data_IF_365494713385
#
_entry.id   IF_365494713385
#
_cell.length_a   1.000
_cell.length_b   1.000
_cell.length_c   1.000
_cell.angle_alpha   90.00
_cell.angle_beta   90.00
_cell.angle_gamma   90.00
#
_symmetry.space_group_name_H-M   'P 1'
#
loop_
_entity.id
_entity.type
_entity.pdbx_description
1 polymer ?
#
# COMPACT_ATOMS: atom_id res chain seq x y z
N UNK A 1 -9.87 -16.53 -2.95
CA UNK A 1 -9.50 -15.81 -3.95
C UNK A 1 -7.72 -15.38 -3.64
N UNK A 2 -7.15 -15.93 -4.81
CA UNK A 2 -5.76 -15.10 -5.08
C UNK A 2 -5.42 -13.75 -6.18
N UNK A 3 -4.42 -13.08 -5.38
CA UNK A 3 -4.82 -11.82 -5.55
C UNK A 3 -3.58 -11.93 -6.75
N UNK A 4 -3.60 -10.96 -7.58
CA UNK A 4 -2.63 -10.77 -8.41
C UNK A 4 -1.34 -9.51 -7.91
N UNK A 5 -1.81 -8.95 -7.23
CA UNK A 5 0.03 -8.27 -6.12
C UNK A 5 0.11 -8.78 -4.76
N UNK A 6 1.59 -8.64 -5.00
CA UNK A 6 1.59 -9.15 -3.31
C UNK A 6 1.45 -7.94 -2.65
N UNK A 7 1.12 -8.43 -1.30
CA UNK A 7 0.80 -7.78 -0.11
C UNK A 7 -0.44 -6.92 0.07
N UNK A 8 -1.12 -6.77 -0.94
CA UNK A 8 -2.85 -6.76 -1.37
C UNK A 8 -3.35 -6.98 -0.14
N UNK A 9 -2.94 -8.17 0.50
CA UNK A 9 -3.67 -9.10 1.80
C UNK A 9 -3.06 -8.19 2.66
N UNK A 10 -2.30 -7.41 3.43
CA UNK A 10 -1.73 -6.58 4.30
C UNK A 10 -2.60 -5.37 3.99
N UNK A 11 -2.45 -4.76 3.04
CA UNK A 11 -3.71 -3.51 2.88
C UNK A 11 -5.16 -3.73 3.16
N UNK A 12 -5.43 -4.80 2.96
CA UNK A 12 -7.28 -5.29 2.69
C UNK A 12 -6.90 -5.94 4.80
N UNK A 13 -6.15 -6.61 5.13
CA UNK A 13 -6.01 -6.49 6.82
C UNK A 13 -5.89 -5.23 7.63
N UNK A 14 -5.47 -4.06 7.05
CA UNK A 14 -5.23 -2.81 7.89
C UNK A 14 -6.88 -1.87 7.00
N UNK A 15 -7.59 -2.37 7.04
CA UNK A 15 -8.38 -1.54 6.31
C UNK A 15 -8.68 -0.83 4.84
N UNK A 16 -7.07 -1.05 3.88
CA UNK A 16 -6.93 -0.05 3.33
C UNK A 16 -7.56 -0.49 1.73
N UNK A 17 -9.21 0.26 1.94
CA UNK A 17 -10.52 -0.16 0.93
C UNK A 17 -11.05 1.22 1.38
N UNK A 18 -11.45 1.52 0.14
CA UNK A 18 -12.63 3.31 0.14
C UNK A 18 -13.64 2.39 1.36
N UNK A 19 -14.05 4.13 1.98
CA UNK A 19 -14.85 3.81 3.40
C UNK A 19 -15.00 5.52 3.04
N UNK A 20 -16.61 5.68 4.12
CA UNK A 20 -17.10 6.76 4.37
C UNK A 20 -17.59 7.62 3.00
N UNK A 21 -17.98 6.99 2.20
CA UNK A 21 -18.02 7.69 0.42
C UNK A 21 -16.99 8.05 -0.26
N UNK A 22 -15.44 7.26 0.49
CA UNK A 22 -14.35 6.93 -0.99
C UNK A 22 -14.65 6.58 -1.77
N UNK A 23 -14.13 6.66 -3.03
CA UNK A 23 -14.07 6.32 -4.78
C UNK A 23 -13.01 4.88 -4.60
N UNK A 24 -13.50 3.93 -4.76
CA UNK A 24 -12.63 2.94 -6.05
C UNK A 24 -11.80 3.49 -6.92
N UNK A 25 -10.89 2.73 -7.69
CA UNK A 25 -10.00 3.84 -8.61
C UNK A 25 -10.89 3.99 -10.13
N UNK A 26 -11.97 2.97 -10.15
CA UNK A 26 -12.66 4.00 -11.54
C UNK A 26 -13.14 4.38 -10.93
N UNK A 27 -13.88 5.34 -10.04
CA UNK A 27 -14.20 6.48 -9.42
C UNK A 27 -13.61 7.32 -9.32
N UNK A 28 -12.32 7.47 -9.22
CA UNK A 28 -11.32 8.34 -9.06
C UNK A 28 -10.97 8.79 -10.30
N UNK A 29 -10.70 8.05 -11.10
CA UNK A 29 -10.02 7.91 -12.57
C UNK A 29 -10.96 8.84 -13.41
N UNK A 30 -12.26 7.96 -13.18
CA UNK A 30 -13.88 9.60 -13.66
C UNK A 30 -13.95 10.79 -12.76
N UNK A 31 -13.57 10.45 -11.94
CA UNK A 31 -13.35 12.17 -11.06
C UNK A 31 -12.26 12.72 -11.13
N UNK A 32 -11.10 12.40 -11.85
CA UNK A 32 -9.81 13.00 -12.13
C UNK A 32 -10.43 13.53 -13.88
N UNK A 33 -10.91 12.31 -14.82
CA UNK A 33 -10.97 13.40 -15.83
C UNK A 33 -12.52 14.58 -16.15
N UNK A 34 -13.49 14.12 -14.87
CA UNK A 34 -14.03 14.93 -15.06
C UNK A 34 -13.78 16.67 -13.73
N UNK A 35 -12.57 16.39 -13.85
CA UNK A 35 -11.86 17.76 -13.35
C UNK A 35 -12.28 17.88 -11.63
N UNK A 36 -12.68 16.70 -11.23
CA UNK A 36 -13.56 16.70 -9.84
C UNK A 36 -12.06 16.40 -8.55
N UNK A 37 -11.26 15.39 -9.29
CA UNK A 37 -10.07 15.23 -8.29
C UNK A 37 -8.79 16.11 -8.60
N UNK A 38 -8.87 17.01 -7.84
CA UNK A 38 -7.01 18.06 -8.24
C UNK A 38 -6.15 17.34 -7.69
N UNK A 39 -5.95 16.74 -6.77
CA UNK A 39 -4.72 15.93 -6.19
C UNK A 39 -4.55 14.45 -6.68
N UNK A 40 -3.96 13.88 -7.18
CA UNK A 40 -3.65 11.98 -6.96
C UNK A 40 -2.35 11.76 -6.61
N UNK A 41 -1.98 10.78 -5.37
CA UNK A 41 -1.23 10.38 -5.00
C UNK A 41 -0.79 8.81 -5.37
N UNK A 42 0.12 8.73 -6.43
CA UNK A 42 0.78 6.95 -6.68
C UNK A 42 1.12 6.73 -5.98
N UNK A 43 1.09 5.85 -5.37
CA UNK A 43 2.11 4.86 -4.13
C UNK A 43 2.50 3.95 -4.93
N UNK A 44 3.49 3.44 -5.93
CA UNK A 44 3.86 2.76 -6.85
C UNK A 44 3.02 2.20 -7.64
N UNK A 45 1.94 2.61 -7.86
CA UNK A 45 0.76 2.70 -8.60
C UNK A 45 1.23 3.04 -10.63
N UNK A 46 1.67 1.81 -11.24
CA UNK A 46 1.76 1.94 -13.10
C UNK A 46 0.70 1.51 -13.55
N UNK A 47 -0.39 0.70 -12.77
CA UNK A 47 -1.27 -0.16 -13.81
C UNK A 47 -2.69 0.25 -14.18
N UNK A 48 -2.37 1.51 -13.59
CA UNK A 48 -3.58 2.61 -14.36
C UNK A 48 -3.54 3.29 -15.55
N UNK A 49 -4.66 3.57 -16.32
CA UNK A 49 -4.06 4.52 -17.58
C UNK A 49 -3.98 6.13 -17.27
N UNK A 50 -2.98 6.21 -17.20
CA UNK A 50 -2.38 7.84 -16.95
C UNK A 50 -2.59 8.53 -17.46
N UNK A 51 -3.61 8.28 -18.83
CA UNK A 51 -4.24 9.57 -19.57
C UNK A 51 -5.66 9.37 -19.10
N UNK A 52 -6.19 9.01 -18.14
CA UNK A 52 -7.21 9.04 -17.21
C UNK A 52 -7.31 10.19 -16.07
N UNK A 53 -5.99 10.80 -16.11
CA UNK A 53 -5.58 11.29 -14.75
C UNK A 53 -6.52 12.92 -15.01
N UNK A 54 -6.37 13.36 -16.32
CA UNK A 54 -7.24 14.90 -17.06
C UNK A 54 -5.51 15.54 -16.36
N UNK A 55 -6.40 16.93 -15.78
CA UNK A 55 -5.55 17.87 -15.82
C UNK A 55 -5.21 17.67 -13.89
N UNK A 56 -5.26 16.81 -12.89
CA UNK A 56 -5.24 16.49 -11.91
C UNK A 56 -3.67 16.83 -11.62
N UNK A 57 -3.45 17.05 -10.57
CA UNK A 57 -1.81 16.87 -9.76
C UNK A 57 -1.28 15.92 -9.14
N UNK A 58 -0.35 15.36 -9.73
CA UNK A 58 0.21 13.87 -9.51
C UNK A 58 1.54 13.69 -9.09
N UNK A 59 1.25 13.51 -7.73
CA UNK A 59 2.52 13.08 -7.08
C UNK A 59 3.04 11.27 -7.04
N UNK A 60 4.09 10.83 -7.76
CA UNK A 60 4.43 8.94 -7.75
C UNK A 60 5.35 9.63 -6.79
N UNK A 61 5.40 8.16 -5.88
CA UNK A 61 5.91 8.02 -4.71
C UNK A 61 6.40 6.20 -5.32
N UNK A 62 7.58 6.24 -5.29
CA UNK A 62 7.68 5.06 -6.03
C UNK A 62 9.25 4.59 -6.46
N UNK A 63 10.15 3.32 -7.03
CA UNK A 63 11.43 3.12 -7.12
C UNK A 63 11.59 2.45 -8.48
N UNK A 64 10.68 2.99 -9.20
CA UNK A 64 10.76 2.84 -10.67
C UNK A 64 10.12 4.06 -11.95
N UNK A 65 10.85 4.28 -12.65
CA UNK A 65 10.75 5.05 -13.61
C UNK A 65 9.86 4.89 -14.74
N UNK A 66 8.52 4.42 -14.44
CA UNK A 66 7.72 3.95 -15.32
C UNK A 66 6.47 4.82 -15.67
N UNK A 67 5.01 4.53 -16.34
CA UNK A 67 4.83 5.47 -16.60
C UNK A 67 3.85 6.30 -15.69
N UNK A 68 3.66 6.36 -14.31
CA UNK A 68 3.58 6.94 -13.48
C UNK A 68 4.68 8.00 -12.72
N UNK A 69 5.49 7.18 -13.17
CA UNK A 69 6.98 8.37 -12.40
C UNK A 69 6.65 9.79 -13.89
N UNK A 70 6.32 9.51 -15.43
CA UNK A 70 6.61 9.98 -16.10
C UNK A 70 5.42 10.82 -16.45
N UNK A 71 4.31 10.32 -15.74
CA UNK A 71 2.77 11.43 -15.36
C UNK A 71 3.19 12.54 -14.43
N UNK A 72 3.77 12.32 -13.32
CA UNK A 72 4.06 12.95 -12.21
C UNK A 72 4.29 14.29 -12.75
N UNK A 73 4.05 15.30 -11.50
CA UNK A 73 4.49 16.50 -11.43
C UNK A 73 5.90 16.96 -10.51
N UNK A 74 5.25 15.59 -9.07
CA UNK A 74 6.06 15.40 -8.71
C UNK A 74 6.54 13.96 -8.17
N UNK A 75 7.73 13.98 -7.95
CA UNK A 75 8.50 12.38 -7.59
C UNK A 75 9.38 12.24 -6.35
N UNK A 76 8.74 11.45 -5.61
CA UNK A 76 9.27 11.04 -4.55
C UNK A 76 10.04 9.73 -4.56
N UNK A 77 11.18 9.67 -4.15
CA UNK A 77 11.71 8.04 -4.87
C UNK A 77 12.04 7.47 -3.53
N UNK A 78 11.28 6.14 -3.75
CA UNK A 78 10.71 5.43 -2.57
C UNK A 78 12.28 4.48 -3.06
N UNK A 79 12.29 3.31 -2.01
CA UNK A 79 13.44 2.40 -1.73
C UNK A 79 12.66 1.22 -2.34
N UNK A 80 13.29 0.29 -3.02
CA UNK A 80 13.15 -0.91 -3.77
C UNK A 80 13.25 -1.75 -2.49
N UNK A 81 12.51 -2.82 -2.60
CA UNK A 81 12.11 -3.96 -1.64
C UNK A 81 12.77 -4.65 -0.80
N UNK A 82 14.31 -4.74 -1.85
CA UNK A 82 15.67 -4.88 -1.60
C UNK A 82 16.49 -3.87 -0.42
N UNK A 83 15.79 -2.56 -0.46
CA UNK A 83 16.54 -1.66 0.14
C UNK A 83 15.91 -1.01 1.04
N UNK A 84 14.98 -1.37 1.60
CA UNK A 84 14.04 -1.47 2.75
C UNK A 84 13.74 -2.10 3.65
N UNK A 85 13.77 -1.77 4.75
CA UNK A 85 12.93 -2.90 5.83
C UNK A 85 11.65 -2.78 5.77
N UNK A 86 10.77 -3.56 5.73
CA UNK A 86 9.30 -4.13 5.10
C UNK A 86 8.31 -4.82 6.09
N UNK A 87 7.17 -5.00 6.16
CA UNK A 87 5.81 -5.73 6.69
C UNK A 87 5.74 -6.08 5.30
N UNK A 88 5.67 -7.34 5.01
CA UNK A 88 4.54 -7.75 4.11
C UNK A 88 3.72 -9.03 4.73
N UNK A 89 2.40 -9.22 3.97
CA UNK A 89 1.50 -10.22 4.49
C UNK A 89 1.17 -10.87 3.17
N UNK A 90 1.32 -12.58 2.89
CA UNK A 90 1.21 -12.88 1.57
C UNK A 90 -0.39 -13.22 1.73
N UNK A 91 -0.52 -14.12 0.43
CA UNK A 91 -1.83 -14.77 0.52
C UNK A 91 -2.97 -15.64 1.51
N UNK A 92 -1.55 -16.11 2.15
CA UNK A 92 -2.35 -16.78 2.96
C UNK A 92 -2.57 -15.94 4.50
N UNK A 93 -2.41 -14.66 4.67
CA UNK A 93 -1.76 -13.88 5.60
C UNK A 93 -1.17 -14.11 6.38
N UNK A 94 -0.50 -14.66 5.93
CA UNK A 94 1.38 -14.58 6.62
C UNK A 94 1.88 -13.53 6.91
N UNK A 95 1.97 -12.82 7.96
CA UNK A 95 2.99 -11.66 8.28
C UNK A 95 4.26 -11.85 8.04
N UNK A 96 5.14 -11.44 7.10
CA UNK A 96 6.61 -11.64 6.96
C UNK A 96 7.25 -10.48 7.39
N UNK A 97 8.61 -10.52 7.66
CA UNK A 97 9.60 -9.43 7.55
C UNK A 97 10.43 -9.80 6.16
N UNK A 98 10.70 -8.44 6.02
CA UNK A 98 11.69 -8.06 4.77
C UNK A 98 12.55 -7.21 5.28
N UNK A 99 14.26 -7.65 5.21
CA UNK A 99 14.88 -7.19 5.93
C UNK A 99 15.99 -6.26 4.82
N UNK A 100 16.10 -4.86 4.99
CA UNK A 100 17.35 -4.33 3.78
C UNK A 100 18.25 -5.22 4.07
N UNK A 101 18.61 -5.73 2.68
CA UNK A 101 19.84 -6.45 2.30
C UNK A 101 21.04 -5.05 1.42
N UNK A 102 20.70 -3.91 0.70
CA UNK A 102 21.46 -3.27 0.30
C UNK A 102 21.02 -1.89 0.17
N UNK A 103 21.41 -0.53 0.84
CA UNK A 103 21.08 0.74 0.90
C UNK A 103 20.69 1.29 -0.44
N UNK A 104 19.61 2.41 -0.34
CA UNK A 104 18.67 2.72 -1.52
C UNK A 104 19.85 3.86 -1.88
N UNK A 105 19.57 4.00 -3.69
CA UNK A 105 20.66 4.68 -4.13
C UNK A 105 19.69 6.16 -4.37
N UNK A 106 21.25 7.16 -4.13
CA UNK A 106 20.76 8.77 -4.53
C UNK A 106 19.85 9.28 -3.46
N UNK A 107 18.76 9.50 -3.74
CA UNK A 107 17.68 10.03 -2.49
C UNK A 107 16.70 9.48 -1.88
N UNK A 108 16.79 7.96 -2.63
CA UNK A 108 15.51 7.43 -2.27
C UNK A 108 15.37 7.11 -0.74
N UNK A 109 14.44 6.85 0.15
CA UNK A 109 13.58 6.55 1.10
C UNK A 109 12.88 5.62 1.01
N UNK A 110 12.66 4.81 2.21
CA UNK A 110 11.55 4.15 2.97
C UNK A 110 10.77 4.77 2.96
N UNK A 111 9.72 4.18 2.26
CA UNK A 111 8.18 4.85 1.58
C UNK A 111 7.33 5.56 3.16
N UNK A 112 7.47 4.45 4.21
CA UNK A 112 6.72 5.14 5.45
C UNK A 112 7.59 6.53 5.89
N UNK A 113 8.70 6.51 5.67
CA UNK A 113 9.72 7.93 6.19
C UNK A 113 9.17 9.02 5.39
N UNK A 114 8.89 9.21 3.86
CA UNK A 114 8.10 10.26 3.05
C UNK A 114 6.84 10.78 3.39
N UNK A 115 6.01 9.36 3.66
CA UNK A 115 4.61 9.68 3.83
C UNK A 115 4.59 10.00 5.15
N UNK A 116 5.60 9.96 6.53
CA UNK A 116 5.38 10.54 8.12
C UNK A 116 5.84 11.89 7.53
N UNK A 117 7.52 12.21 6.78
CA UNK A 117 7.78 13.77 6.41
C UNK A 117 6.47 14.43 5.97
N UNK A 118 5.51 14.11 4.84
CA UNK A 118 4.58 14.76 4.49
C UNK A 118 3.11 14.95 5.58
N UNK A 119 2.99 13.59 6.40
CA UNK A 119 2.05 13.82 7.56
C UNK A 119 2.14 15.39 8.13
N UNK A 120 3.52 15.59 8.30
CA UNK A 120 3.77 16.79 9.56
C UNK A 120 3.91 18.20 8.70
N UNK A 121 3.83 18.01 7.40
CA UNK A 121 3.71 19.36 6.67
C UNK A 121 2.39 19.41 6.47
N UNK A 122 1.20 18.57 6.63
CA UNK A 122 -0.20 18.79 6.18
C UNK A 122 0.11 18.85 7.15
N UNK A 123 0.35 19.22 8.80
CA UNK A 123 -0.45 19.41 10.02
C UNK A 123 -0.90 18.15 10.97
N UNK A 124 -0.70 17.23 10.16
CA UNK A 124 -1.71 15.83 10.74
C UNK A 124 -0.42 14.63 11.06
N UNK A 125 0.73 14.63 11.84
CA UNK A 125 1.75 14.49 12.20
C UNK A 125 1.12 12.90 12.47
N UNK A 126 1.53 11.75 11.58
CA UNK A 126 1.52 10.21 12.06
C UNK A 126 2.82 10.18 13.45
N UNK A 127 2.04 9.36 14.62
CA UNK A 127 2.71 8.99 15.78
C UNK A 127 4.03 8.27 15.73
N UNK A 128 4.48 8.08 14.83
CA UNK A 128 5.71 7.20 14.75
C UNK A 128 7.27 7.76 14.08
N UNK A 129 8.50 7.61 14.60
CA UNK A 129 9.57 7.76 13.97
C UNK A 129 10.22 7.01 13.85
N UNK A 130 9.82 5.83 14.03
CA UNK A 130 10.79 4.78 13.86
C UNK A 130 10.29 3.69 13.37
N UNK A 131 10.89 2.37 12.44
CA UNK A 131 10.29 0.95 12.09
C UNK A 131 9.72 0.37 13.19
N UNK A 132 10.21 0.81 14.57
CA UNK A 132 9.33 -0.08 15.87
C UNK A 132 8.37 0.26 16.46
N UNK A 133 8.19 1.64 16.34
CA UNK A 133 7.14 2.39 16.25
C UNK A 133 5.76 2.56 15.96
N UNK A 134 6.17 2.01 14.06
CA UNK A 134 5.19 1.99 13.13
C UNK A 134 4.34 0.52 13.21
N UNK A 135 5.57 -0.40 13.76
CA UNK A 135 5.18 -1.50 13.82
C UNK A 135 3.91 -1.97 14.47
N UNK A 136 4.32 -1.40 15.79
CA UNK A 136 3.56 -1.34 16.86
C UNK A 136 1.90 -0.70 16.46
N UNK A 137 1.92 0.49 15.83
CA UNK A 137 0.35 0.82 15.30
C UNK A 137 -0.15 0.00 14.26
N UNK A 138 0.50 -1.09 13.83
CA UNK A 138 0.20 -2.16 12.91
C UNK A 138 -0.09 -3.27 13.61
N UNK A 139 0.56 -3.60 14.62
CA UNK A 139 -0.19 -4.73 15.67
C UNK A 139 -1.61 -3.81 16.42
N UNK A 140 -1.27 -2.83 16.60
CA UNK A 140 -2.44 -2.20 17.51
C UNK A 140 -4.07 -1.95 16.13
N UNK A 141 -3.46 -2.13 14.98
CA UNK A 141 -4.85 -1.51 13.73
C UNK A 141 -4.94 -3.16 13.86
N UNK A 142 -4.47 -4.15 13.73
CA UNK A 142 -4.82 -6.20 13.68
C UNK A 142 -3.78 -6.79 14.04
N UNK A 143 -4.62 -7.51 15.08
CA UNK A 143 -3.76 -8.27 15.73
C UNK A 143 -3.14 -9.50 15.18
N UNK A 144 -3.89 -9.93 13.47
CA UNK A 144 -2.34 -10.76 12.96
C UNK A 144 -1.27 -10.45 12.80
N UNK A 145 -0.64 -9.17 12.81
CA UNK A 145 0.57 -8.35 12.92
C UNK A 145 1.35 -8.27 14.07
N UNK A 146 0.92 -9.39 15.02
CA UNK A 146 1.49 -9.53 16.37
C UNK A 146 2.27 -11.42 15.69
N UNK A 147 1.85 -12.44 14.61
CA UNK A 147 1.92 -13.28 14.44
C UNK A 147 3.40 -12.89 13.24
N UNK A 148 4.41 -12.33 13.69
CA UNK A 148 5.50 -11.63 12.59
C UNK A 148 6.55 -12.84 12.11
N UNK A 149 6.98 -13.64 11.16
CA UNK A 149 7.49 -14.30 10.47
C UNK A 149 7.21 -15.70 11.23
N UNK A 150 5.65 -16.17 12.51
CA UNK A 150 5.45 -17.19 12.48
C UNK A 150 4.86 -18.31 11.63
N UNK A 151 4.82 -19.38 11.41
CA UNK A 151 3.89 -20.18 10.55
C UNK A 151 3.73 -20.94 11.64
N UNK A 152 2.18 -20.32 11.43
CA UNK A 152 0.97 -21.16 12.34
C UNK A 152 0.84 -22.27 11.60
N UNK A 153 -0.20 -23.43 11.48
CA UNK A 153 -0.65 -24.36 11.47
C UNK A 153 -2.00 -24.12 11.02
N UNK A 154 -2.50 -24.09 10.22
CA UNK A 154 -3.96 -24.45 9.62
C UNK A 154 -4.53 -25.33 10.59
N UNK A 155 -5.79 -25.22 11.03
CA UNK A 155 -6.56 -25.74 11.22
C UNK A 155 -7.32 -26.60 9.98
N UNK A 156 -6.85 -27.86 10.31
CA UNK A 156 -7.60 -28.96 8.96
C UNK A 156 -9.07 -28.59 8.82
N UNK A 157 -10.09 -28.58 8.32
CA UNK A 157 -11.70 -28.35 8.01
C UNK A 157 -11.56 -29.89 7.05
N UNK A 158 -12.69 -29.88 6.84
CA UNK A 158 -13.43 -30.35 6.05
C UNK A 158 -13.16 -30.25 4.30
N UNK A 159 -12.46 -31.06 3.63
CA UNK A 159 -12.28 -30.37 2.31
C UNK A 159 -13.76 -30.34 1.43
N UNK A 160 -14.22 -29.23 0.75
CA UNK A 160 -15.44 -28.75 0.56
C UNK A 160 -16.45 -28.41 1.64
N UNK A 161 -16.36 -28.39 2.82
CA UNK A 161 -17.20 -27.91 3.17
C UNK A 161 -17.92 -26.83 3.06
N UNK A 162 -19.42 -27.17 2.73
CA UNK A 162 -19.87 -25.70 1.95
C UNK A 162 -19.50 -24.06 2.48
N UNK A 163 -18.89 -23.91 2.54
CA UNK A 163 -18.89 -22.23 2.59
C UNK A 163 -20.04 -21.74 1.85
N UNK A 164 -20.67 -20.91 2.21
CA UNK A 164 -21.61 -19.92 1.57
C UNK A 164 -20.81 -19.61 0.19
N UNK A 165 -21.04 -19.41 -0.93
CA UNK A 165 -20.51 -19.05 -1.67
C UNK A 165 -21.51 -18.12 -1.95
N UNK A 166 -21.99 -17.08 -1.62
CA UNK A 166 -23.07 -16.12 -1.91
C UNK A 166 -22.10 -15.48 -2.86
N UNK A 167 -22.46 -15.60 -4.28
CA UNK A 167 -22.38 -15.07 -5.30
C UNK A 167 -22.65 -13.29 -5.18
N UNK A 168 -21.27 -12.58 -4.48
CA UNK A 168 -21.42 -11.92 -4.67
C UNK A 168 -19.92 -10.79 -6.17
N UNK A 169 -20.18 -10.18 -6.78
CA UNK A 169 -19.82 -10.03 -7.85
C UNK A 169 -18.00 -8.47 -7.71
#
# INVERSE_FOLDING_TARGET
VLHTAASRVGGLDLGFTPQGGGLDVAGILSGAKAGKIKVIYLLGADEINMQELGDSFVIYQGHHGDTGAHRADVILPGAAYTEKNATYVNTEGRVQLARQAIFPPGDAREDWTIIRALSALLGHQLPYDNITELRSELVQSNANFLNIDQVLPAKWQKFGSDGDVSDKP
#
